data_IF_439780690539
#
_entry.id   IF_439780690539
#
_cell.length_a   1.000
_cell.length_b   1.000
_cell.length_c   1.000
_cell.angle_alpha   90.00
_cell.angle_beta   90.00
_cell.angle_gamma   90.00
#
_symmetry.space_group_name_H-M   'P 1'
#
loop_
_entity.id
_entity.type
_entity.pdbx_description
1 polymer ?
#
# COMPACT_ATOMS: atom_id res chain seq x y z
N UNK A 1 8.59 -3.76 -18.26
CA UNK A 1 9.40 -2.28 -17.86
C UNK A 1 8.51 -1.52 -16.55
N UNK A 2 7.51 -1.11 -16.85
CA UNK A 2 6.08 -0.71 -16.48
C UNK A 2 5.97 -1.46 -15.35
N UNK A 3 5.66 -2.37 -14.78
CA UNK A 3 5.23 -3.78 -13.98
C UNK A 3 6.09 -3.23 -13.22
N UNK A 4 7.83 -3.76 -13.60
CA UNK A 4 8.80 -3.58 -12.60
C UNK A 4 9.04 -2.43 -11.58
N UNK A 5 8.64 -0.99 -12.68
CA UNK A 5 8.63 0.52 -12.23
C UNK A 5 7.38 0.33 -10.82
N UNK A 6 6.16 -0.27 -11.67
CA UNK A 6 5.23 0.25 -10.23
C UNK A 6 5.44 -0.83 -9.09
N UNK A 7 6.01 -1.94 -9.05
CA UNK A 7 6.33 -2.64 -8.09
C UNK A 7 7.38 -1.78 -7.34
N UNK A 8 8.33 -1.61 -7.97
CA UNK A 8 9.42 -0.68 -6.85
C UNK A 8 8.90 0.37 -6.25
N UNK A 9 7.59 1.16 -6.85
CA UNK A 9 6.79 2.47 -6.23
C UNK A 9 6.09 1.35 -4.98
N UNK A 10 5.40 0.72 -5.12
CA UNK A 10 4.60 -0.31 -4.40
C UNK A 10 5.82 -0.60 -3.02
N UNK A 11 6.68 -1.01 -3.39
CA UNK A 11 7.80 -1.32 -1.98
C UNK A 11 8.17 0.18 -1.62
N UNK A 12 8.76 0.94 -2.14
CA UNK A 12 8.56 2.60 -1.36
C UNK A 12 7.47 2.78 -0.34
N UNK A 13 6.77 2.97 -1.18
CA UNK A 13 5.47 3.28 -0.45
C UNK A 13 5.12 2.43 0.94
N UNK A 14 4.88 1.30 1.04
CA UNK A 14 5.64 -0.05 2.03
C UNK A 14 6.21 0.42 2.95
N UNK A 15 7.85 0.84 2.48
CA UNK A 15 8.74 1.29 3.88
C UNK A 15 8.46 2.19 4.09
N UNK A 16 7.88 3.64 3.68
CA UNK A 16 7.01 4.71 3.90
C UNK A 16 6.42 4.34 5.37
N UNK A 17 5.67 3.60 4.20
CA UNK A 17 4.14 3.26 5.70
C UNK A 17 4.98 2.79 7.20
N UNK A 18 6.05 1.70 6.82
CA UNK A 18 6.71 0.96 7.86
C UNK A 18 6.93 2.18 8.77
N UNK A 19 7.78 2.97 8.22
CA UNK A 19 8.98 3.76 8.67
C UNK A 19 7.43 4.98 9.75
N UNK A 20 6.54 5.71 9.49
CA UNK A 20 5.61 6.43 9.77
C UNK A 20 5.27 5.83 10.92
N UNK A 21 4.74 4.35 10.96
CA UNK A 21 4.48 3.53 12.06
C UNK A 21 5.27 3.31 13.06
N UNK A 22 6.68 3.56 12.88
CA UNK A 22 7.32 3.15 13.88
C UNK A 22 7.46 4.46 14.26
N UNK A 23 7.24 5.90 13.90
CA UNK A 23 7.47 7.33 14.05
C UNK A 23 6.43 7.81 15.32
N UNK A 24 4.72 6.88 14.75
CA UNK A 24 3.89 6.73 15.77
C UNK A 24 4.00 6.04 16.87
N UNK A 25 4.53 4.93 17.16
CA UNK A 25 5.06 4.45 18.30
C UNK A 25 6.03 4.96 19.12
N UNK A 26 7.02 5.70 18.63
CA UNK A 26 8.03 6.51 19.47
C UNK A 26 7.09 7.62 20.10
N UNK A 27 6.44 8.33 19.44
CA UNK A 27 5.88 9.74 19.76
C UNK A 27 4.88 9.52 20.71
N UNK A 28 4.44 7.94 20.78
CA UNK A 28 3.02 7.93 21.81
C UNK A 28 3.78 7.80 23.28
N UNK A 29 5.12 7.40 23.48
CA UNK A 29 5.82 7.35 24.59
C UNK A 29 5.79 8.87 24.90
N UNK A 30 6.54 10.39 23.76
CA UNK A 30 6.52 11.51 25.19
C UNK A 30 4.85 12.02 25.00
N UNK A 31 3.98 11.66 24.52
CA UNK A 31 2.65 12.02 25.22
C UNK A 31 2.13 11.53 26.36
N UNK A 32 1.99 10.75 26.42
CA UNK A 32 2.34 10.22 28.55
C UNK A 32 3.36 10.55 29.04
N UNK A 33 4.25 11.21 28.95
CA UNK A 33 5.29 12.54 29.93
C UNK A 33 5.65 13.34 29.75
N UNK A 34 4.44 13.91 28.66
CA UNK A 34 4.73 15.50 28.40
C UNK A 34 2.98 16.83 28.93
N UNK A 35 2.68 15.78 30.06
CA UNK A 35 1.39 16.33 30.45
C UNK A 35 1.27 17.52 31.36
N UNK A 36 2.79 17.65 31.82
CA UNK A 36 2.93 19.46 32.59
C UNK A 36 3.68 20.29 31.75
N UNK A 37 3.50 19.75 30.46
CA UNK A 37 4.13 21.32 29.41
C UNK A 37 2.98 21.19 28.22
N UNK A 38 2.11 22.14 28.46
CA UNK A 38 0.97 22.05 27.42
C UNK A 38 1.66 22.35 25.72
N UNK A 39 2.20 23.35 25.94
CA UNK A 39 3.34 23.84 24.26
C UNK A 39 3.90 22.51 23.67
N UNK A 40 4.84 21.58 24.34
CA UNK A 40 5.21 20.20 23.70
C UNK A 40 4.08 19.07 23.74
N UNK A 41 3.19 19.06 24.20
CA UNK A 41 2.38 18.27 24.42
C UNK A 41 1.39 18.64 22.93
N UNK A 42 1.49 19.81 22.81
CA UNK A 42 0.56 20.48 21.20
C UNK A 42 1.29 20.07 19.99
N UNK A 43 2.79 19.70 20.48
CA UNK A 43 3.98 20.00 19.68
C UNK A 43 3.55 18.28 19.08
N UNK A 44 3.40 17.17 19.99
CA UNK A 44 3.40 16.29 19.77
C UNK A 44 2.61 15.40 19.22
N UNK A 45 1.34 16.48 19.94
CA UNK A 45 0.04 16.15 18.52
C UNK A 45 -0.10 16.38 17.32
N UNK A 46 0.14 17.19 17.16
CA UNK A 46 0.56 17.87 15.76
C UNK A 46 1.37 17.53 14.60
N UNK A 47 2.57 16.55 15.45
CA UNK A 47 3.32 15.79 14.75
C UNK A 47 2.86 14.67 14.48
N UNK A 48 2.37 14.20 15.63
CA UNK A 48 1.35 12.90 15.16
C UNK A 48 0.27 12.50 14.24
N UNK A 49 -0.74 14.14 14.34
CA UNK A 49 -1.90 14.34 13.31
C UNK A 49 -0.46 14.34 11.72
N UNK A 50 0.30 14.90 11.52
CA UNK A 50 1.00 14.76 10.57
C UNK A 50 1.41 13.53 9.97
N UNK A 51 2.12 12.91 10.73
CA UNK A 51 2.05 11.42 10.84
C UNK A 51 1.21 10.17 10.13
N UNK A 52 -0.38 10.51 10.84
CA UNK A 52 -1.24 9.68 10.29
C UNK A 52 -1.77 10.25 9.14
N UNK A 53 -1.87 11.93 8.34
CA UNK A 53 -2.00 12.45 7.00
C UNK A 53 -1.13 11.38 6.16
N UNK A 54 0.53 11.78 6.67
CA UNK A 54 0.94 10.75 5.85
C UNK A 54 0.83 9.21 5.47
N UNK A 55 0.67 8.44 6.59
CA UNK A 55 0.03 7.24 6.25
C UNK A 55 -0.89 7.03 5.01
N UNK A 56 -1.76 7.98 5.13
CA UNK A 56 -3.25 8.20 4.52
C UNK A 56 -2.74 8.29 2.80
N UNK A 57 -1.88 9.64 2.68
CA UNK A 57 -1.12 9.55 1.74
C UNK A 57 -0.33 8.07 0.86
N UNK A 58 0.39 7.84 1.86
CA UNK A 58 0.93 6.19 1.58
C UNK A 58 0.49 5.19 0.93
N UNK A 59 -0.86 5.39 1.69
CA UNK A 59 -2.13 3.69 1.24
C UNK A 59 -2.52 4.16 0.37
N UNK A 60 -2.91 5.34 -0.11
CA UNK A 60 -3.65 5.73 -1.76
C UNK A 60 -2.08 5.51 -2.45
N UNK A 61 -0.77 5.96 -2.32
CA UNK A 61 -0.14 6.11 -3.70
C UNK A 61 0.42 4.67 -4.16
N UNK A 62 0.60 3.60 -2.90
CA UNK A 62 0.34 2.22 -2.25
C UNK A 62 -0.53 1.64 -3.54
N UNK A 63 -2.08 1.88 -3.56
CA UNK A 63 -3.16 1.35 -4.31
C UNK A 63 -3.03 1.80 -5.43
N UNK A 64 -2.56 2.98 -6.11
CA UNK A 64 -2.38 3.54 -7.41
C UNK A 64 -1.04 2.91 -8.04
N UNK A 65 -0.12 2.26 -7.49
CA UNK A 65 0.72 1.25 -8.34
C UNK A 65 0.22 -0.17 -8.05
N UNK A 66 -0.72 -0.78 -7.27
CA UNK A 66 -1.29 -1.57 -7.56
C UNK A 66 -2.10 -1.83 -8.64
N UNK A 67 -2.70 -0.45 -8.53
CA UNK A 67 -3.84 -0.73 -10.32
C UNK A 67 -2.73 -1.02 -11.49
N UNK A 68 -1.67 -0.31 -11.59
CA UNK A 68 -0.72 -0.05 -12.36
C UNK A 68 -0.61 -1.30 -12.79
N UNK A 69 -0.15 -1.71 -11.78
CA UNK A 69 0.22 -3.85 -11.78
C UNK A 69 -0.93 -4.65 -12.17
N UNK A 70 -1.88 -4.21 -12.00
CA UNK A 70 -3.12 -5.13 -12.28
C UNK A 70 -3.43 -4.89 -13.62
N UNK A 71 -3.49 -3.58 -14.12
CA UNK A 71 -3.56 -3.22 -15.73
C UNK A 71 -2.65 -4.33 -16.25
N UNK A 72 -1.19 -4.04 -16.24
CA UNK A 72 -0.18 -4.43 -16.93
C UNK A 72 -0.10 -5.96 -16.92
N UNK A 73 -0.71 -6.79 -15.69
CA UNK A 73 -0.67 -8.25 -15.91
C UNK A 73 -2.25 -8.73 -16.41
N UNK A 74 -3.15 -7.95 -16.89
CA UNK A 74 -4.25 -8.00 -17.17
C UNK A 74 -4.25 -7.76 -18.92
N UNK A 75 -3.26 -6.99 -19.14
CA UNK A 75 -2.79 -7.02 -20.68
C UNK A 75 -1.93 -8.12 -21.22
N UNK A 76 -0.91 -8.60 -19.73
CA UNK A 76 -0.22 -9.57 -20.56
C UNK A 76 -0.78 -10.74 -20.46
N UNK A 77 -2.12 -11.17 -20.05
CA UNK A 77 -2.47 -12.48 -19.99
C UNK A 77 -3.92 -12.21 -20.75
N UNK A 78 -4.76 -13.46 -20.74
CA UNK A 78 -6.19 -13.53 -21.06
C UNK A 78 -7.23 -12.96 -20.54
N UNK A 79 -6.79 -12.27 -19.48
CA UNK A 79 -7.64 -11.23 -18.15
C UNK A 79 -8.15 -10.29 -18.70
N UNK A 80 -7.74 -9.72 -20.10
CA UNK A 80 -8.71 -8.49 -20.79
C UNK A 80 -9.88 -9.52 -21.32
N UNK A 81 -10.18 -10.51 -21.27
CA UNK A 81 -11.72 -11.43 -21.57
C UNK A 81 -12.80 -11.08 -20.23
N UNK A 82 -12.10 -10.92 -19.12
CA UNK A 82 -12.52 -10.23 -17.68
C UNK A 82 -13.04 -9.17 -17.58
N UNK A 83 -14.19 -8.67 -17.17
CA UNK A 83 -14.65 -7.47 -17.06
C UNK A 83 -13.60 -6.73 -16.17
N UNK A 84 -13.06 -5.65 -16.99
CA UNK A 84 -12.07 -4.68 -16.04
C UNK A 84 -12.52 -4.23 -14.95
N UNK A 85 -13.73 -3.71 -14.94
CA UNK A 85 -14.12 -3.39 -13.80
C UNK A 85 -14.54 -4.10 -12.47
N UNK A 86 -14.64 -5.13 -12.71
CA UNK A 86 -14.47 -6.63 -11.92
C UNK A 86 -13.25 -6.68 -11.16
N UNK A 87 -12.10 -6.81 -11.72
CA UNK A 87 -10.72 -6.92 -11.55
C UNK A 87 -9.94 -5.80 -10.81
N UNK A 88 -10.05 -4.28 -11.38
CA UNK A 88 -9.74 -3.54 -11.07
C UNK A 88 -10.45 -3.77 -9.43
N UNK A 89 -11.46 -3.11 -9.28
CA UNK A 89 -12.08 -3.48 -8.12
C UNK A 89 -11.92 -4.56 -6.57
N UNK A 90 -11.33 -5.87 -6.99
CA UNK A 90 -10.68 -6.61 -6.35
C UNK A 90 -9.56 -5.88 -5.07
N UNK A 91 -10.44 -6.54 -3.85
CA UNK A 91 -9.69 -5.98 -2.67
C UNK A 91 -8.17 -6.04 -2.96
N UNK A 92 -7.44 -4.65 -2.58
CA UNK A 92 -5.85 -4.78 -2.46
C UNK A 92 -5.38 -5.79 -1.11
N UNK A 93 -4.84 -6.55 -1.64
CA UNK A 93 -3.80 -7.62 -0.91
C UNK A 93 -2.57 -7.63 -0.52
N UNK A 94 -1.93 -7.56 0.15
CA UNK A 94 -0.12 -7.61 0.21
C UNK A 94 0.48 -8.47 -0.26
N UNK A 95 -0.34 -9.68 -0.80
CA UNK A 95 -0.06 -11.57 -1.37
C UNK A 95 -0.26 -11.08 -2.60
N UNK A 96 0.44 -10.76 -3.56
CA UNK A 96 0.18 -11.29 -5.29
C UNK A 96 -0.42 -9.72 -5.30
N UNK A 97 -0.55 -9.54 -7.17
CA UNK A 97 -1.11 -8.19 -8.04
C UNK A 97 -2.81 -8.71 -7.40
N UNK A 98 -3.41 -9.87 -7.66
CA UNK A 98 -4.45 -9.98 -7.71
C UNK A 98 -5.52 -10.87 -6.23
N UNK A 99 -4.34 -11.20 -5.33
CA UNK A 99 -4.41 -12.16 -4.37
C UNK A 99 -3.71 -13.52 -4.62
N UNK A 100 -3.14 -14.18 -3.87
CA UNK A 100 -2.64 -15.59 -4.12
C UNK A 100 -3.15 -16.78 -4.46
N UNK A 101 -4.75 -16.62 -4.33
CA UNK A 101 -5.57 -17.29 -4.65
C UNK A 101 -6.14 -17.78 -6.43
N UNK A 102 -5.72 -16.79 -7.24
CA UNK A 102 -6.10 -15.87 -8.14
C UNK A 102 -5.11 -16.01 -8.74
N UNK A 103 -4.03 -15.58 -8.16
CA UNK A 103 -2.74 -15.75 -9.21
C UNK A 103 -2.22 -17.20 -9.15
N UNK A 104 -2.54 -18.19 -8.22
CA UNK A 104 -1.81 -19.63 -7.93
C UNK A 104 -3.01 -19.93 -9.59
N UNK A 105 -4.39 -20.14 -9.92
CA UNK A 105 -5.12 -20.29 -10.43
C UNK A 105 -4.93 -19.60 -12.02
N UNK A 106 -3.98 -18.49 -11.95
CA UNK A 106 -3.69 -17.62 -13.01
C UNK A 106 -2.30 -18.38 -13.77
N UNK A 107 -1.76 -18.61 -12.93
CA UNK A 107 -0.08 -19.34 -13.20
C UNK A 107 -0.69 -20.72 -13.68
N UNK A 108 -1.48 -21.40 -13.18
CA UNK A 108 -1.83 -23.11 -13.92
C UNK A 108 -2.19 -23.33 -14.92
N UNK A 109 -3.02 -21.83 -15.50
CA UNK A 109 -3.66 -21.66 -16.51
C UNK A 109 -2.13 -21.14 -17.85
N UNK A 110 -1.64 -20.64 -17.27
CA UNK A 110 -0.39 -20.01 -18.48
C UNK A 110 -0.04 -21.23 -18.30
N UNK A 111 0.81 -22.39 -17.40
CA UNK A 111 1.62 -23.16 -17.77
C UNK A 111 0.93 -24.47 -18.62
N UNK A 112 -0.42 -24.33 -18.88
CA UNK A 112 -1.14 -25.34 -19.75
C UNK A 112 -1.52 -24.98 -21.37
N UNK A 113 -0.93 -23.97 -21.60
CA UNK A 113 -1.03 -23.09 -23.41
C UNK A 113 0.75 -22.28 -23.44
#
# INVERSE_FOLDING_TARGET
MVEKTAYRGQQSVYMGIVTQMYMQQALGMPMDMVTDKPEIEKKVKDIFAVSTQSLDQFGRAGAFFHIIRRQVTMSETSLYELDSRTISNLPLSGDGVFGEELEKNLKQKKDKH
#
